data_IF_543950976174
#
_entry.id   IF_543950976174
#
_cell.length_a   1.000
_cell.length_b   1.000
_cell.length_c   1.000
_cell.angle_alpha   90.00
_cell.angle_beta   90.00
_cell.angle_gamma   90.00
#
_symmetry.space_group_name_H-M   'P 1'
#
loop_
_entity.id
_entity.type
_entity.pdbx_description
1 polymer ?
#
# COMPACT_ATOMS: atom_id res chain seq x y z
N UNK A 1 12.98 -2.98 13.47
CA UNK A 1 13.44 -1.51 13.55
C UNK A 1 13.65 -1.28 12.19
N UNK A 2 14.81 -1.83 11.12
CA UNK A 2 14.38 -1.68 9.84
C UNK A 2 13.10 -1.51 8.69
N UNK A 3 12.30 -2.40 9.34
CA UNK A 3 11.04 -2.40 8.66
C UNK A 3 9.85 -1.30 8.65
N UNK A 4 10.50 -0.96 10.21
CA UNK A 4 8.84 0.07 10.63
C UNK A 4 9.31 1.03 9.99
N UNK A 5 10.87 1.27 9.94
CA UNK A 5 10.93 2.92 8.96
C UNK A 5 10.96 3.17 7.50
N UNK A 6 10.29 2.02 6.98
CA UNK A 6 10.09 1.87 5.56
C UNK A 6 8.90 1.64 5.41
N UNK A 7 8.13 1.35 6.40
CA UNK A 7 6.44 1.37 6.12
C UNK A 7 6.60 3.27 6.68
N UNK A 8 7.22 3.59 7.59
CA UNK A 8 6.47 5.31 7.96
C UNK A 8 6.91 6.16 6.53
N UNK A 9 8.44 5.70 5.97
CA UNK A 9 8.43 6.27 4.45
C UNK A 9 7.32 6.12 3.73
N UNK A 10 7.06 4.96 3.39
CA UNK A 10 5.86 4.92 2.55
C UNK A 10 4.94 5.43 3.00
N UNK A 11 4.18 5.16 3.86
CA UNK A 11 2.68 5.90 4.62
C UNK A 11 2.94 7.28 4.03
N UNK A 12 3.77 7.72 4.82
CA UNK A 12 4.70 9.34 4.25
C UNK A 12 4.37 10.13 3.09
N UNK A 13 5.15 9.18 2.13
CA UNK A 13 4.88 9.74 0.40
C UNK A 13 3.53 9.17 0.09
N UNK A 14 2.45 8.57 0.35
CA UNK A 14 1.22 8.34 0.30
C UNK A 14 0.60 9.59 0.81
N UNK A 15 0.61 9.73 2.49
CA UNK A 15 -0.18 10.95 2.77
C UNK A 15 -0.05 12.60 1.72
N UNK A 16 1.20 12.10 1.01
CA UNK A 16 1.28 13.58 0.41
C UNK A 16 0.82 13.16 -1.35
N UNK A 17 0.50 12.69 -1.60
CA UNK A 17 0.14 12.28 -2.95
C UNK A 17 -1.19 11.52 -3.03
N UNK A 18 -2.35 11.22 -2.44
CA UNK A 18 -3.08 10.21 -2.28
C UNK A 18 -4.52 10.85 -2.79
N UNK A 19 -4.32 12.67 -2.51
CA UNK A 19 -5.51 13.42 -2.91
C UNK A 19 -5.10 13.44 -4.24
N UNK A 20 -4.05 13.62 -5.31
CA UNK A 20 -3.94 13.79 -6.49
C UNK A 20 -3.96 12.55 -7.22
N UNK A 21 -4.37 11.26 -6.59
CA UNK A 21 -4.74 10.02 -7.32
C UNK A 21 -6.52 9.82 -7.84
N UNK A 22 -6.90 9.22 -8.91
CA UNK A 22 -7.92 9.35 -9.47
C UNK A 22 -8.47 8.69 -8.56
N UNK A 23 -8.71 8.07 -7.38
CA UNK A 23 -9.68 7.21 -6.73
C UNK A 23 -9.87 7.86 -5.47
N UNK A 24 -8.92 9.05 -5.36
CA UNK A 24 -9.32 10.10 -4.14
C UNK A 24 -11.09 10.16 -4.53
N UNK A 25 -11.00 10.29 -2.99
CA UNK A 25 -12.67 11.42 -3.02
C UNK A 25 -12.67 11.71 -1.29
N UNK A 26 -13.49 12.95 -1.58
CA UNK A 26 -13.50 14.24 -0.93
C UNK A 26 -14.26 13.62 0.93
N UNK A 27 -14.90 12.62 0.36
CA UNK A 27 -15.55 12.12 1.18
C UNK A 27 -14.72 11.04 2.32
N UNK A 28 -13.52 10.96 2.17
CA UNK A 28 -12.61 10.36 3.01
C UNK A 28 -11.61 10.51 3.48
N UNK A 29 -10.88 10.78 4.98
CA UNK A 29 -9.65 11.22 4.81
C UNK A 29 -8.51 9.99 5.12
N UNK A 30 -7.09 10.69 4.92
CA UNK A 30 -5.94 10.23 4.88
C UNK A 30 -6.83 8.78 6.38
N UNK A 31 -7.05 8.65 7.25
CA UNK A 31 -7.29 7.79 8.30
C UNK A 31 -8.04 6.72 7.28
N UNK A 32 -8.61 6.69 6.77
CA UNK A 32 -9.71 6.01 5.80
C UNK A 32 -8.14 4.99 4.66
N UNK A 33 -7.22 6.32 3.85
CA UNK A 33 -6.73 5.92 2.97
C UNK A 33 -5.53 4.92 3.83
N UNK A 34 -4.84 5.33 4.47
CA UNK A 34 -3.44 4.81 5.44
C UNK A 34 -3.67 3.39 5.50
N UNK A 35 -4.59 2.79 6.37
CA UNK A 35 -4.52 1.29 6.31
C UNK A 35 -4.57 0.55 4.71
N UNK A 36 -5.03 1.41 3.73
CA UNK A 36 -4.88 0.20 2.32
C UNK A 36 -3.44 0.69 1.79
N UNK A 37 -2.90 1.82 2.14
CA UNK A 37 -1.50 1.66 1.43
C UNK A 37 -0.40 0.66 2.53
N UNK A 38 -0.64 1.02 3.93
CA UNK A 38 0.14 -0.18 4.39
C UNK A 38 -0.57 -1.65 4.76
N UNK A 39 -1.45 -2.16 3.96
CA UNK A 39 -1.78 -3.16 3.82
C UNK A 39 -1.00 -3.82 2.57
N UNK A 40 -1.24 -3.07 1.58
CA UNK A 40 -0.17 -3.61 0.32
C UNK A 40 1.19 -3.40 0.34
N UNK A 41 1.70 -2.47 1.02
CA UNK A 41 2.94 -2.28 1.67
C UNK A 41 3.42 -4.00 2.46
N UNK A 42 2.50 -4.35 3.00
CA UNK A 42 2.94 -5.50 4.00
C UNK A 42 2.81 -6.23 2.85
N UNK A 43 1.85 -6.67 2.53
CA UNK A 43 1.30 -7.97 1.63
C UNK A 43 2.57 -8.27 0.28
N UNK A 44 2.65 -7.13 -0.01
CA UNK A 44 4.08 -6.66 -1.04
C UNK A 44 5.32 -7.30 -0.85
N UNK A 45 5.52 -7.10 0.73
CA UNK A 45 6.68 -7.45 1.24
C UNK A 45 6.48 -9.27 1.53
N UNK A 46 5.73 -9.48 1.67
CA UNK A 46 4.95 -11.10 1.56
C UNK A 46 5.55 -12.05 0.37
N UNK A 47 4.65 -10.88 -0.96
CA UNK A 47 4.55 -11.58 -1.80
C UNK A 47 5.11 -10.72 -2.93
N UNK A 48 6.77 -10.53 -2.95
CA UNK A 48 7.11 -9.45 -3.85
C UNK A 48 7.44 -9.65 -5.65
N UNK A 49 7.38 -11.11 -5.42
CA UNK A 49 7.42 -11.16 -7.12
C UNK A 49 6.36 -11.63 -7.68
N UNK A 50 5.19 -11.20 -7.15
CA UNK A 50 3.63 -11.55 -7.30
C UNK A 50 3.08 -10.76 -7.96
N UNK A 51 2.20 -10.58 -8.81
CA UNK A 51 1.27 -9.27 -9.27
C UNK A 51 0.05 -9.37 -8.51
N UNK A 52 -0.12 -7.70 -8.68
CA UNK A 52 -1.30 -7.10 -8.07
C UNK A 52 -2.82 -8.33 -7.95
N UNK A 53 -3.06 -8.80 -9.31
CA UNK A 53 -4.10 -9.32 -10.21
C UNK A 53 -4.03 -10.83 -9.42
N UNK A 54 -2.54 -11.68 -9.36
CA UNK A 54 -2.54 -13.28 -8.81
C UNK A 54 -2.38 -12.75 -7.14
N UNK A 55 -3.07 -11.55 -6.18
CA UNK A 55 -3.15 -11.77 -4.67
C UNK A 55 -4.30 -10.69 -4.52
N UNK A 56 -5.29 -10.65 -5.43
CA UNK A 56 -6.32 -9.53 -5.17
C UNK A 56 -6.96 -9.98 -4.36
N UNK A 57 -7.64 -11.67 -4.94
CA UNK A 57 -8.47 -12.53 -3.83
C UNK A 57 -8.45 -12.69 -2.51
N UNK A 58 -6.94 -12.91 -2.39
CA UNK A 58 -6.42 -12.64 -0.89
C UNK A 58 -6.68 -11.37 -0.35
N UNK A 59 -6.29 -10.54 -1.14
CA UNK A 59 -5.86 -9.09 -0.40
C UNK A 59 -7.37 -8.55 0.47
N UNK A 60 -8.41 -8.63 -0.77
CA UNK A 60 -9.70 -9.14 -0.30
C UNK A 60 -10.07 -9.65 1.04
N UNK A 61 -9.96 -10.85 0.75
CA UNK A 61 -10.39 -11.41 1.78
C UNK A 61 -9.76 -11.18 3.07
N UNK A 62 -8.71 -10.43 3.20
CA UNK A 62 -7.73 -9.77 4.67
C UNK A 62 -8.30 -8.80 4.54
N UNK A 63 -8.80 -7.87 3.83
CA UNK A 63 -9.30 -6.47 3.99
C UNK A 63 -10.19 -5.84 5.05
N UNK A 64 -11.03 -6.81 5.57
CA UNK A 64 -11.85 -6.46 6.33
C UNK A 64 -10.99 -6.72 8.19
N UNK A 65 -9.75 -7.26 7.99
CA UNK A 65 -9.22 -7.43 9.08
C UNK A 65 -7.83 -6.18 9.31
N UNK A 66 -8.03 -6.16 8.15
CA UNK A 66 -6.66 -5.15 7.59
C UNK A 66 -6.98 -4.00 7.88
N UNK A 67 -8.03 -3.54 7.59
CA UNK A 67 -8.80 -2.15 7.61
C UNK A 67 -8.92 -1.15 8.95
N UNK A 68 -8.78 -2.10 10.15
CA UNK A 68 -9.24 -1.35 11.35
C UNK A 68 -10.28 -0.51 11.22
N UNK A 69 -10.10 0.78 11.30
CA UNK A 69 -10.94 1.92 11.49
C UNK A 69 -11.80 2.55 10.43
N UNK A 70 -10.99 2.07 9.24
CA UNK A 70 -10.96 2.37 7.97
C UNK A 70 -12.13 2.21 7.45
N UNK A 71 -12.80 3.47 7.14
CA UNK A 71 -14.59 3.33 6.24
C UNK A 71 -14.48 3.10 5.09
N UNK A 72 -13.24 2.72 4.20
CA UNK A 72 -13.45 2.38 2.83
C UNK A 72 -13.75 0.65 2.57
N UNK A 73 -14.92 0.45 1.53
CA UNK A 73 -15.24 -0.81 1.22
C UNK A 73 -13.93 -1.56 0.30
N UNK A 74 -14.11 -2.81 0.44
CA UNK A 74 -12.72 -3.28 -0.30
C UNK A 74 -12.83 -2.53 -1.72
N UNK A 75 -13.61 -2.18 -2.69
CA UNK A 75 -13.68 -1.61 -3.81
C UNK A 75 -12.75 -0.13 -3.90
N UNK A 76 -13.45 0.19 -3.26
CA UNK A 76 -12.17 1.89 -2.96
C UNK A 76 -11.27 1.68 -2.34
N UNK A 77 -11.00 0.69 -1.48
CA UNK A 77 -9.16 0.23 -1.09
C UNK A 77 -8.80 -0.20 -1.84
N UNK A 78 -9.26 -0.83 -2.92
CA UNK A 78 -8.36 -1.91 -4.02
C UNK A 78 -7.59 -1.03 -5.03
N UNK A 79 -8.52 0.35 -4.91
CA UNK A 79 -7.66 1.35 -5.94
C UNK A 79 -6.11 1.62 -5.54
N UNK A 80 -6.13 2.02 -4.05
CA UNK A 80 -5.26 2.94 -3.40
C UNK A 80 -4.43 1.27 -2.86
N UNK A 81 -4.93 0.63 -2.73
CA UNK A 81 -3.88 -1.15 -2.41
C UNK A 81 -3.06 -1.64 -3.97
N UNK A 82 -4.06 -1.16 -5.01
CA UNK A 82 -2.85 -1.55 -6.19
C UNK A 82 -1.87 -0.53 -6.66
N UNK A 83 -2.42 0.96 -6.68
CA UNK A 83 -1.33 2.32 -6.84
C UNK A 83 -0.14 1.68 -5.98
N UNK A 84 -0.41 1.84 -4.34
CA UNK A 84 0.87 1.39 -3.68
C UNK A 84 1.35 -0.05 -3.98
N UNK A 85 1.16 -0.76 -4.22
CA UNK A 85 1.46 -1.89 -4.76
C UNK A 85 2.37 -2.25 -5.85
N UNK A 86 1.58 -1.42 -6.76
CA UNK A 86 3.18 -1.00 -8.35
C UNK A 86 4.08 0.19 -7.58
N UNK A 87 4.06 1.01 -6.54
CA UNK A 87 5.26 1.76 -6.69
C UNK A 87 5.66 1.48 -5.50
N UNK A 88 5.98 0.27 -4.70
CA UNK A 88 6.80 0.19 -3.54
C UNK A 88 8.31 0.27 -4.22
N UNK A 89 8.86 -0.36 -5.11
CA UNK A 89 10.08 -0.69 -5.32
C UNK A 89 10.27 1.40 -6.11
N UNK A 90 9.61 2.17 -6.28
CA UNK A 90 9.54 3.40 -6.93
C UNK A 90 9.50 4.44 -5.88
N UNK A 91 8.89 3.87 -4.86
CA UNK A 91 8.45 5.20 -3.84
C UNK A 91 9.98 4.61 -2.25
N UNK A 92 10.40 3.38 -1.77
CA UNK A 92 11.21 2.90 -1.50
C UNK A 92 12.00 1.88 -2.68
N UNK A 93 12.72 3.07 -3.45
CA UNK A 93 13.84 2.58 -4.23
C UNK A 93 15.04 1.55 -3.02
N UNK A 94 14.86 -0.16 -3.51
CA UNK A 94 15.99 -0.96 -2.50
C UNK A 94 16.77 -0.18 -2.00
N UNK A 95 17.70 -0.11 -1.11
CA UNK A 95 18.93 -0.20 -0.78
C UNK A 95 19.78 -1.04 -1.58
N UNK A 96 19.19 -1.89 -2.46
CA UNK A 96 19.73 -2.79 -3.21
C UNK A 96 21.04 -2.17 -3.87
N UNK A 97 22.14 -1.07 -3.43
CA UNK A 97 23.54 -1.54 -3.30
C UNK A 97 23.64 -3.04 -3.26
N UNK A 98 23.33 -3.82 -4.36
CA UNK A 98 23.82 -5.03 -4.53
C UNK A 98 25.20 -4.63 -5.21
N UNK A 99 25.99 -3.80 -4.75
CA UNK A 99 27.57 -3.92 -5.03
C UNK A 99 27.98 -5.43 -4.94
N UNK A 100 27.24 -6.43 -5.56
CA UNK A 100 27.43 -7.70 -6.32
C UNK A 100 28.14 -8.38 -7.92
N UNK A 101 29.70 -7.73 -7.51
CA UNK A 101 30.35 -7.84 -8.45
C UNK A 101 30.65 -7.68 -9.64
#
# INVERSE_FOLDING_TARGET
MKGENRIERFATHWQKNFQSEPYYSDRHSWDDYDPAYRYAYKSYEEHPDQRFEDVEDRLEAGWDVAKGKSKLAWLDAKQAVRSAWNSVERVLPGDSDRDGR
#
